data_IF_543600826956
#
_entry.id   IF_543600826956
#
_cell.length_a   1.000
_cell.length_b   1.000
_cell.length_c   1.000
_cell.angle_alpha   90.00
_cell.angle_beta   90.00
_cell.angle_gamma   90.00
#
_symmetry.space_group_name_H-M   'P 1'
#
loop_
_entity.id
_entity.type
_entity.pdbx_description
1 polymer ?
#
# COMPACT_ATOMS: atom_id res chain seq x y z
N UNK A 1 -13.50 27.35 27.30
CA UNK A 1 -12.21 26.39 27.66
C UNK A 1 -12.05 25.80 27.00
N UNK A 2 -11.89 25.25 25.44
CA UNK A 2 -11.62 24.03 25.17
C UNK A 2 -10.62 23.04 25.56
N UNK A 3 -9.99 22.17 26.03
CA UNK A 3 -9.29 21.30 25.54
C UNK A 3 -8.34 21.00 24.49
N UNK A 4 -7.18 20.49 24.64
CA UNK A 4 -6.66 20.34 22.91
C UNK A 4 -6.58 19.14 22.71
N UNK A 5 -6.73 18.72 21.43
CA UNK A 5 -6.94 17.33 21.02
C UNK A 5 -5.53 16.89 21.13
N UNK A 6 -5.20 16.00 21.65
CA UNK A 6 -3.89 15.35 22.20
C UNK A 6 -3.28 14.41 20.96
N UNK A 7 -2.87 15.02 19.75
CA UNK A 7 -2.71 14.13 18.67
C UNK A 7 -1.46 13.03 18.33
N UNK A 8 -0.97 13.03 19.39
CA UNK A 8 0.50 11.68 19.46
C UNK A 8 0.31 10.84 20.37
N UNK A 9 -1.34 10.37 20.91
CA UNK A 9 -1.59 8.89 21.42
C UNK A 9 -2.36 7.94 20.31
N UNK A 10 -2.91 8.39 19.00
CA UNK A 10 -3.05 7.76 18.09
C UNK A 10 -2.48 7.19 17.18
N UNK A 11 -1.46 7.87 16.80
CA UNK A 11 -0.10 7.37 16.35
C UNK A 11 0.53 6.26 16.62
N UNK A 12 0.37 6.11 17.86
CA UNK A 12 1.53 4.77 18.48
C UNK A 12 0.05 3.73 18.77
N UNK A 13 -1.25 4.18 18.89
CA UNK A 13 -2.07 2.88 18.67
C UNK A 13 -2.30 2.12 17.44
N UNK A 14 -2.19 3.51 16.62
CA UNK A 14 -2.50 3.05 15.00
C UNK A 14 -1.73 2.19 14.57
N UNK A 15 -0.32 2.35 14.86
CA UNK A 15 1.09 1.95 14.52
C UNK A 15 0.86 0.52 14.91
N UNK A 16 0.57 0.24 15.73
CA UNK A 16 -0.27 -1.29 16.87
C UNK A 16 -0.87 -2.22 16.23
N UNK A 17 -2.40 -1.33 15.65
CA UNK A 17 -3.78 -1.69 14.90
C UNK A 17 -2.92 -2.37 13.53
N UNK A 18 -2.06 -1.43 12.83
CA UNK A 18 -1.49 -1.96 11.76
C UNK A 18 -0.55 -3.17 11.66
N UNK A 19 0.27 -3.11 12.31
CA UNK A 19 1.15 -4.36 12.48
C UNK A 19 0.28 -5.44 13.13
N UNK A 20 -0.45 -5.42 13.44
CA UNK A 20 -1.46 -6.61 14.04
C UNK A 20 -2.08 -6.68 12.77
N UNK A 21 -2.93 -5.97 11.77
CA UNK A 21 -3.75 -6.68 10.78
C UNK A 21 -2.51 -6.82 9.64
N UNK A 22 -1.59 -6.61 9.60
CA UNK A 22 -0.57 -6.91 8.98
C UNK A 22 0.17 -8.18 8.99
N UNK A 23 0.34 -8.79 10.07
CA UNK A 23 0.37 -9.91 10.32
C UNK A 23 -0.44 -11.04 10.72
N UNK A 24 -1.49 -10.05 11.17
CA UNK A 24 -2.46 -10.97 10.54
C UNK A 24 -3.42 -11.59 9.37
N UNK A 25 -2.93 -10.42 8.17
CA UNK A 25 -2.65 -10.94 6.81
C UNK A 25 -1.94 -11.93 6.43
N UNK A 26 -0.78 -11.79 7.07
CA UNK A 26 0.05 -12.56 6.14
C UNK A 26 -0.68 -13.81 7.13
N UNK A 27 -0.83 -13.92 8.27
CA UNK A 27 -0.90 -15.50 8.54
C UNK A 27 -2.36 -15.92 7.81
N UNK A 28 -3.37 -15.17 7.84
CA UNK A 28 -4.09 -15.48 6.82
C UNK A 28 -3.85 -16.15 5.56
N UNK A 29 -3.07 -15.66 4.69
CA UNK A 29 -2.61 -15.48 3.23
C UNK A 29 -1.70 -16.98 3.32
N UNK A 30 -0.95 -17.57 4.58
CA UNK A 30 -0.85 -18.97 4.44
C UNK A 30 -1.88 -19.93 5.46
N UNK A 31 -2.78 -19.51 5.86
CA UNK A 31 -4.34 -20.40 6.40
C UNK A 31 -4.74 -20.47 4.69
N UNK A 32 -4.54 -19.52 4.05
CA UNK A 32 -5.79 -19.59 2.70
C UNK A 32 -5.00 -20.58 1.70
N UNK A 33 -4.00 -20.98 1.65
CA UNK A 33 -3.42 -22.27 0.85
C UNK A 33 -4.28 -23.53 1.29
N UNK A 34 -4.49 -23.89 2.22
CA UNK A 34 -5.59 -25.04 2.16
C UNK A 34 -6.55 -24.93 1.86
N UNK A 35 -7.81 -23.95 1.40
CA UNK A 35 -8.88 -24.37 0.58
C UNK A 35 -9.78 -23.50 0.09
N UNK A 36 -9.82 -23.92 -1.20
CA UNK A 36 -10.35 -23.58 -2.61
C UNK A 36 -11.45 -23.30 -2.17
N UNK A 37 -12.15 -21.68 -3.12
CA UNK A 37 -13.84 -21.52 -3.76
C UNK A 37 -14.26 -20.29 -3.02
N UNK A 38 -15.03 -19.23 -3.29
CA UNK A 38 -15.67 -19.28 -3.44
C UNK A 38 -15.25 -17.54 -4.83
N UNK A 39 -15.36 -17.87 -5.97
CA UNK A 39 -15.16 -16.77 -7.45
C UNK A 39 -17.08 -16.32 -7.49
N UNK A 40 -16.96 -15.03 -7.12
CA UNK A 40 -17.92 -14.50 -8.22
C UNK A 40 -17.50 -13.57 -8.92
N UNK A 41 -17.41 -14.07 -10.11
CA UNK A 41 -17.47 -13.35 -11.79
C UNK A 41 -15.95 -12.71 -12.20
N UNK A 42 -14.92 -13.33 -12.71
CA UNK A 42 -14.70 -12.83 -14.21
C UNK A 42 -14.07 -14.66 -14.44
N UNK A 43 -14.19 -14.88 -16.09
CA UNK A 43 -14.12 -16.14 -16.54
C UNK A 43 -12.44 -16.15 -16.84
N UNK A 44 -12.77 -18.17 -16.62
CA UNK A 44 -11.27 -18.56 -16.69
C UNK A 44 -9.86 -17.98 -17.39
N UNK A 45 -8.98 -17.63 -17.19
CA UNK A 45 -7.64 -18.13 -17.55
C UNK A 45 -6.68 -18.86 -16.65
N UNK A 46 -6.35 -19.88 -16.82
CA UNK A 46 -4.83 -20.45 -16.54
C UNK A 46 -3.92 -19.21 -16.10
N UNK A 47 -3.74 -18.66 -15.48
CA UNK A 47 -2.45 -17.59 -15.43
C UNK A 47 -1.34 -17.91 -13.94
N UNK A 48 -0.24 -18.56 -13.94
CA UNK A 48 0.62 -18.24 -13.43
C UNK A 48 0.20 -16.92 -12.33
N UNK A 49 0.43 -16.86 -11.28
CA UNK A 49 -0.23 -15.68 -9.99
C UNK A 49 1.29 -14.08 -10.79
N UNK A 50 0.51 -13.17 -11.38
CA UNK A 50 1.17 -12.56 -11.99
C UNK A 50 1.56 -11.36 -11.44
N UNK A 51 2.58 -10.99 -11.11
CA UNK A 51 2.58 -10.37 -9.84
C UNK A 51 2.05 -9.02 -10.23
N UNK A 52 1.60 -8.19 -10.79
CA UNK A 52 1.13 -6.85 -11.62
C UNK A 52 -0.73 -6.98 -10.77
N UNK A 53 -1.09 -8.65 -11.14
CA UNK A 53 -2.43 -8.88 -10.63
C UNK A 53 -2.42 -8.81 -9.30
N UNK A 54 -1.71 -9.64 -8.75
CA UNK A 54 -1.49 -9.49 -7.30
C UNK A 54 -1.51 -8.37 -6.63
N UNK A 55 -0.77 -7.18 -6.91
CA UNK A 55 -1.06 -5.69 -6.71
C UNK A 55 -1.97 -5.39 -6.66
N UNK A 56 -2.63 -5.09 -8.03
CA UNK A 56 -3.78 -5.30 -8.28
C UNK A 56 -4.76 -5.13 -6.81
N UNK A 57 -4.79 -6.81 -6.67
CA UNK A 57 -5.58 -7.48 -5.51
C UNK A 57 -5.00 -6.53 -4.28
N UNK A 58 -3.71 -6.32 -3.55
CA UNK A 58 -3.58 -5.58 -2.59
C UNK A 58 -3.83 -4.44 -2.30
N UNK A 59 -3.95 -3.60 -3.92
CA UNK A 59 -3.96 -2.43 -3.79
C UNK A 59 -5.88 -2.03 -3.25
N UNK A 60 -6.68 -3.02 -4.46
CA UNK A 60 -7.99 -3.01 -4.18
C UNK A 60 -8.53 -3.11 -2.57
N UNK A 61 -7.92 -4.22 -1.90
CA UNK A 61 -7.83 -4.17 -0.21
C UNK A 61 -7.18 -3.07 0.39
N UNK A 62 -6.42 -2.48 0.31
CA UNK A 62 -6.04 -1.69 1.32
C UNK A 62 -6.98 -0.13 0.87
N UNK A 63 -7.53 -0.33 -0.11
CA UNK A 63 -8.48 0.88 -0.31
C UNK A 63 -10.02 0.70 0.56
N UNK A 64 -10.29 -0.84 0.51
CA UNK A 64 -11.55 -1.12 1.39
C UNK A 64 -11.34 -0.66 2.78
N UNK A 65 -9.87 -0.96 3.39
CA UNK A 65 -9.32 -0.60 4.49
C UNK A 65 -9.06 0.61 5.08
N UNK A 66 -8.77 1.80 4.29
CA UNK A 66 -8.64 3.02 4.67
C UNK A 66 -7.41 2.97 4.17
N UNK A 67 -6.33 2.44 4.45
CA UNK A 67 -5.23 1.72 4.56
C UNK A 67 -4.20 2.65 3.28
N UNK A 68 -4.47 2.82 2.37
CA UNK A 68 -3.96 3.49 0.91
C UNK A 68 -4.07 5.08 0.90
N UNK A 69 -2.54 5.16 1.05
CA UNK A 69 -2.53 7.14 1.13
C UNK A 69 -1.96 7.32 -0.24
N UNK A 70 -2.70 8.23 -0.96
CA UNK A 70 -2.37 8.80 -2.45
C UNK A 70 -2.10 10.01 -2.18
N UNK A 71 -0.82 10.39 -3.40
CA UNK A 71 -0.71 11.70 -3.87
C UNK A 71 0.95 11.69 -3.11
N UNK A 72 1.97 12.12 -3.74
CA UNK A 72 2.99 12.80 -3.40
C UNK A 72 3.71 13.57 -2.05
N UNK A 73 2.98 14.31 -1.89
CA UNK A 73 2.89 14.83 -0.33
C UNK A 73 2.38 14.12 1.01
N UNK A 74 1.35 13.08 0.73
CA UNK A 74 0.95 12.27 2.09
C UNK A 74 1.93 11.06 1.79
N UNK A 75 2.24 10.71 0.54
CA UNK A 75 3.03 9.59 0.78
C UNK A 75 4.25 9.59 1.40
N UNK A 76 4.83 10.92 1.25
CA UNK A 76 6.50 11.89 1.75
C UNK A 76 6.03 11.28 3.39
N UNK A 77 5.25 12.29 3.38
CA UNK A 77 4.84 11.90 5.27
C UNK A 77 4.34 10.70 5.58
N UNK A 78 4.09 10.34 5.01
CA UNK A 78 3.59 8.52 5.40
C UNK A 78 5.04 7.80 5.81
N UNK A 79 5.88 7.99 4.08
CA UNK A 79 7.60 7.39 4.54
C UNK A 79 8.27 7.68 5.93
N UNK A 80 7.69 9.57 5.70
CA UNK A 80 9.03 9.59 7.34
C UNK A 80 8.73 9.03 8.20
N UNK A 81 7.07 8.98 8.64
CA UNK A 81 6.71 8.48 9.95
C UNK A 81 6.44 7.42 10.37
N UNK A 82 7.13 6.31 8.79
CA UNK A 82 7.67 4.72 9.12
C UNK A 82 5.81 4.10 9.41
N UNK A 83 5.15 4.77 9.09
CA UNK A 83 3.72 4.36 8.67
C UNK A 83 3.19 3.38 7.45
N UNK A 84 4.05 3.52 6.28
CA UNK A 84 3.65 2.94 5.05
C UNK A 84 4.20 1.40 5.15
N UNK A 85 4.19 0.96 4.79
CA UNK A 85 4.84 -0.89 4.98
C UNK A 85 5.05 -0.77 3.36
N UNK A 86 4.74 -0.93 2.61
CA UNK A 86 5.23 -0.72 1.14
C UNK A 86 4.83 0.52 0.21
N UNK A 87 6.06 1.03 -1.02
CA UNK A 87 5.43 2.11 -1.61
C UNK A 87 5.37 2.09 -2.97
N UNK A 88 4.65 2.04 -3.95
CA UNK A 88 4.39 2.31 -5.19
C UNK A 88 4.75 3.41 -6.11
N UNK A 89 5.84 3.65 -7.18
CA UNK A 89 6.43 4.35 -7.93
C UNK A 89 5.78 3.87 -8.88
N UNK A 90 5.42 5.36 -9.95
CA UNK A 90 5.14 5.36 -11.19
C UNK A 90 7.04 5.74 -12.05
N UNK A 91 6.95 4.76 -12.82
CA UNK A 91 8.55 5.19 -13.77
C UNK A 91 8.30 6.79 -14.76
N UNK A 92 6.83 6.69 -15.28
CA UNK A 92 6.34 7.77 -15.74
C UNK A 92 6.07 8.67 -15.22
N UNK A 93 6.92 9.35 -14.21
CA UNK A 93 6.80 10.52 -12.99
C UNK A 93 7.47 11.46 -13.84
N UNK A 94 7.34 13.02 -14.57
CA UNK A 94 7.68 14.02 -15.05
C UNK A 94 8.30 14.85 -14.56
N UNK A 95 8.65 14.81 -13.03
CA UNK A 95 9.66 15.46 -12.03
C UNK A 95 10.64 14.32 -11.88
N UNK A 96 11.84 14.57 -11.80
CA UNK A 96 12.72 13.65 -11.15
C UNK A 96 13.37 13.57 -9.83
N UNK A 97 12.82 14.69 -9.56
CA UNK A 97 13.01 15.05 -7.93
C UNK A 97 12.12 14.54 -7.00
N UNK A 98 10.89 13.99 -7.65
CA UNK A 98 9.80 13.06 -6.99
C UNK A 98 10.58 12.15 -6.65
N UNK A 99 10.93 11.36 -7.78
CA UNK A 99 11.27 10.25 -7.95
C UNK A 99 12.81 10.02 -7.02
N UNK A 100 13.54 11.34 -6.80
CA UNK A 100 14.67 10.85 -6.04
C UNK A 100 14.28 10.59 -4.74
N UNK A 101 13.24 11.77 -4.09
CA UNK A 101 12.96 12.23 -3.06
C UNK A 101 12.35 10.71 -2.41
N UNK A 102 11.26 10.01 -2.87
CA UNK A 102 10.94 8.69 -2.54
C UNK A 102 12.21 7.45 -2.44
N UNK A 103 12.93 7.38 -3.36
CA UNK A 103 13.31 6.31 -3.80
C UNK A 103 14.58 6.49 -2.22
N UNK A 104 14.90 7.63 -2.41
CA UNK A 104 15.98 8.05 -1.27
C UNK A 104 15.03 8.22 0.85
N UNK A 105 13.98 8.47 0.35
CA UNK A 105 13.15 7.67 1.91
C UNK A 105 12.81 6.59 2.01
N UNK A 106 12.83 5.56 0.69
CA UNK A 106 12.56 4.11 0.73
C UNK A 106 13.86 3.61 1.45
N UNK A 107 14.76 3.87 0.54
CA UNK A 107 16.23 3.38 0.89
C UNK A 107 16.58 3.43 2.40
N UNK A 108 16.45 5.03 3.43
CA UNK A 108 16.75 5.21 4.61
C UNK A 108 15.85 4.39 5.31
N UNK A 109 14.49 4.53 5.20
CA UNK A 109 13.65 3.82 6.10
C UNK A 109 13.30 2.26 6.04
N UNK A 110 14.60 1.40 4.85
CA UNK A 110 14.13 0.11 4.74
C UNK A 110 12.58 -0.01 3.89
N UNK A 111 11.82 0.78 3.72
CA UNK A 111 10.88 0.08 2.63
C UNK A 111 10.80 -0.76 1.47
N UNK A 112 9.68 -1.56 1.36
CA UNK A 112 10.65 -2.15 0.04
C UNK A 112 9.19 -1.16 -0.97
N UNK A 113 9.99 -0.82 -1.97
CA UNK A 113 9.60 -0.18 -3.10
C UNK A 113 9.24 -1.17 -4.44
N UNK A 114 7.94 -0.81 -5.45
CA UNK A 114 7.68 -1.55 -6.79
C UNK A 114 7.80 -0.52 -7.19
N UNK A 115 8.41 -0.81 -8.38
CA UNK A 115 7.86 0.19 -9.84
C UNK A 115 6.68 0.03 -10.73
N UNK A 116 6.32 0.75 -11.79
CA UNK A 116 5.23 0.12 -12.18
C UNK A 116 5.25 1.53 -13.44
N UNK A 117 5.36 0.80 -15.05
CA UNK A 117 5.46 2.04 -16.20
C UNK A 117 4.38 2.90 -15.75
N UNK A 118 3.40 2.94 -15.96
CA UNK A 118 2.18 3.64 -15.90
C UNK A 118 1.73 4.25 -14.94
N UNK A 119 1.90 5.95 -14.76
CA UNK A 119 0.84 6.73 -13.67
C UNK A 119 -0.19 6.76 -13.72
N UNK A 120 -1.40 6.37 -15.08
CA UNK A 120 -2.51 6.45 -15.34
C UNK A 120 -3.01 5.33 -14.87
N UNK A 121 -2.34 3.85 -15.46
CA UNK A 121 -2.93 2.87 -14.94
C UNK A 121 -2.91 2.47 -13.67
N UNK A 122 -1.60 2.78 -12.50
CA UNK A 122 -1.63 3.23 -11.38
C UNK A 122 -2.94 3.95 -10.64
N UNK A 123 -3.11 5.36 -11.18
CA UNK A 123 -4.20 6.00 -10.84
C UNK A 123 -5.75 4.83 -10.42
N UNK A 124 -6.18 4.76 -11.92
CA UNK A 124 -7.18 3.60 -12.23
C UNK A 124 -7.33 2.67 -10.71
N UNK A 125 -6.16 1.92 -10.61
CA UNK A 125 -6.10 0.58 -9.61
C UNK A 125 -6.23 1.62 -8.14
N UNK A 126 -5.52 2.33 -7.70
CA UNK A 126 -6.05 3.34 -6.50
C UNK A 126 -7.33 4.06 -6.82
N UNK A 127 -7.88 4.14 -7.61
CA UNK A 127 -9.29 4.62 -7.92
C UNK A 127 -9.18 6.21 -8.01
N UNK A 128 -8.01 6.69 -8.76
CA UNK A 128 -8.51 8.44 -8.99
C UNK A 128 -8.36 7.97 -10.19
#
# INVERSE_FOLDING_TARGET
>A
SSPPINSTRTHKQEKRRIRRLIRQLKKADEARMSEGGDQSTVPAATATMDVQMALRAVLKSARFADGLTKGFREAAKALDKRECHFAVLAENCEDPMAVMLVEALCKKHQIPMMKVADKKLLGEWCGL
#
